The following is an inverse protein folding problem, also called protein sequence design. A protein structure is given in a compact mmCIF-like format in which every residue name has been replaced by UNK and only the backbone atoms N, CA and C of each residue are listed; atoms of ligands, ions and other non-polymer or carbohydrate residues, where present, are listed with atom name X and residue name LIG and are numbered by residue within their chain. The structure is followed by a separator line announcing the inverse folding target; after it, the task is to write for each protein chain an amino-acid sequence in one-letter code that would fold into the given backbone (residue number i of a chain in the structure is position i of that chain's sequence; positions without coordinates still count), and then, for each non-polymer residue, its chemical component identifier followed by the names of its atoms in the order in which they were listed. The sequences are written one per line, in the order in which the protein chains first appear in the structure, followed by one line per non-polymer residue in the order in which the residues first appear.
data_IF_555613245965
#
_entry.id   IF_555613245965
#
_cell.length_a   1.000
_cell.length_b   1.000
_cell.length_c   1.000
_cell.angle_alpha   90.00
_cell.angle_beta   90.00
_cell.angle_gamma   90.00
#
_symmetry.space_group_name_H-M   'P 1'
#
loop_
_entity.id
_entity.type
_entity.pdbx_description
1 polymer ?
#
# COMPACT_ATOMS: atom_id res chain seq x y z
N UNK A 1 -12.01 23.67 9.34
CA UNK A 1 -11.76 21.91 8.64
C UNK A 1 -10.37 22.19 7.84
N UNK A 2 -9.54 22.42 8.05
CA UNK A 2 -8.39 22.80 7.31
C UNK A 2 -7.51 20.95 6.63
N UNK A 3 -8.15 21.17 5.45
CA UNK A 3 -7.67 19.63 4.94
C UNK A 3 -6.13 20.18 4.80
N UNK A 4 -5.42 20.70 4.77
CA UNK A 4 -3.64 20.95 4.69
C UNK A 4 -3.23 21.01 5.91
N UNK A 5 -4.02 21.06 7.13
CA UNK A 5 -3.82 20.18 8.78
C UNK A 5 -3.34 18.99 8.86
N UNK A 6 -4.25 18.53 7.73
CA UNK A 6 -4.59 16.78 7.91
C UNK A 6 -3.39 15.85 7.01
N UNK A 7 -3.15 16.71 5.65
CA UNK A 7 -1.62 16.10 5.06
C UNK A 7 -0.11 16.37 5.81
N UNK A 8 -0.50 17.47 6.61
CA UNK A 8 0.93 17.84 7.16
C UNK A 8 0.53 17.31 8.83
N UNK A 9 0.00 16.43 9.24
CA UNK A 9 -0.25 16.03 10.60
C UNK A 9 0.18 14.43 9.88
N UNK A 10 -0.24 13.84 9.09
CA UNK A 10 0.21 12.65 8.65
C UNK A 10 1.84 12.57 8.48
N UNK A 11 2.21 13.51 8.34
CA UNK A 11 4.09 13.78 8.24
C UNK A 11 4.86 13.85 9.12
N UNK A 12 4.05 13.51 10.43
CA UNK A 12 4.42 13.85 11.66
C UNK A 12 4.78 12.50 12.69
N UNK A 13 4.21 11.42 12.23
CA UNK A 13 4.62 9.84 12.90
C UNK A 13 5.61 9.71 11.87
N UNK A 14 6.88 9.06 12.43
CA UNK A 14 8.20 8.54 12.44
C UNK A 14 7.99 7.59 11.31
N UNK A 15 8.04 8.22 10.12
CA UNK A 15 7.75 7.42 8.40
C UNK A 15 9.11 6.98 8.77
N UNK A 16 8.92 5.69 8.81
CA UNK A 16 9.84 4.49 8.87
C UNK A 16 9.10 4.14 7.05
N UNK A 17 10.20 4.52 6.00
CA UNK A 17 9.70 3.57 4.59
C UNK A 17 9.47 2.39 4.51
N UNK A 18 8.27 1.75 4.34
CA UNK A 18 8.19 0.67 4.35
C UNK A 18 9.06 -0.29 3.26
N UNK A 19 9.64 -1.58 3.25
CA UNK A 19 10.90 -1.75 2.92
C UNK A 19 10.62 -2.31 1.22
N UNK A 20 9.55 -3.16 0.87
CA UNK A 20 8.80 -3.56 0.28
C UNK A 20 7.92 -2.72 -0.71
N UNK A 21 7.64 -2.68 -1.90
CA UNK A 21 6.13 -1.65 -2.60
C UNK A 21 5.20 -2.64 -1.77
N UNK A 22 5.10 -3.66 -1.76
CA UNK A 22 3.40 -3.92 -1.48
C UNK A 22 3.61 -3.54 0.60
N UNK A 23 4.32 -3.22 0.98
CA UNK A 23 4.23 -2.81 2.21
C UNK A 23 4.09 -1.68 2.04
N UNK A 24 4.31 -0.62 1.39
CA UNK A 24 4.14 0.89 1.10
C UNK A 24 2.60 0.96 0.47
N UNK A 25 2.12 -0.07 0.15
CA UNK A 25 0.72 -0.38 -0.65
C UNK A 25 -0.38 -0.32 0.68
N UNK A 26 0.00 -1.11 1.45
CA UNK A 26 -0.35 -1.68 2.69
C UNK A 26 -0.29 -0.11 3.37
N UNK A 27 0.53 0.40 3.62
CA UNK A 27 0.47 1.49 4.65
C UNK A 27 0.07 2.61 3.72
N UNK A 28 -0.34 3.09 2.55
CA UNK A 28 -1.41 3.96 2.53
C UNK A 28 -2.53 3.40 2.02
N UNK A 29 -2.95 2.51 2.64
CA UNK A 29 -4.59 1.78 2.30
C UNK A 29 -5.03 1.87 3.88
N UNK A 30 -3.92 1.66 4.91
CA UNK A 30 -4.85 1.70 6.08
C UNK A 30 -4.81 2.91 6.67
N UNK A 31 -3.94 4.23 6.44
CA UNK A 31 -3.47 5.30 6.47
C UNK A 31 -4.82 6.12 6.16
N UNK A 32 -5.18 5.69 4.84
CA UNK A 32 -6.57 6.27 4.12
C UNK A 32 -7.83 5.23 4.49
N UNK A 33 -7.86 4.21 5.40
CA UNK A 33 -8.73 3.43 5.80
C UNK A 33 -9.68 2.88 4.47
N UNK A 34 -9.00 2.65 3.48
CA UNK A 34 -9.53 1.37 2.68
C UNK A 34 -9.29 0.08 2.66
N UNK A 35 -10.20 -0.81 2.72
CA UNK A 35 -10.28 -1.91 2.25
C UNK A 35 -9.23 -2.28 1.27
N UNK A 36 -8.96 -3.80 1.06
CA UNK A 36 -8.12 -3.90 -0.15
C UNK A 36 -9.24 -3.83 -1.39
N UNK A 37 -10.42 -4.67 -1.33
CA UNK A 37 -11.66 -4.13 -2.73
C UNK A 37 -11.71 -2.65 -2.82
N UNK A 38 -12.20 -1.68 -2.15
CA UNK A 38 -12.31 -0.18 -2.53
C UNK A 38 -10.55 0.08 -3.35
N UNK A 39 -9.57 0.04 -2.41
CA UNK A 39 -8.04 0.30 -3.23
C UNK A 39 -8.24 -0.06 -4.70
N UNK A 40 -8.68 -1.66 -4.88
CA UNK A 40 -8.06 -2.04 -5.98
C UNK A 40 -9.22 -1.81 -7.36
N UNK A 41 -10.39 -1.53 -6.80
CA UNK A 41 -11.77 -0.94 -7.64
C UNK A 41 -10.96 0.77 -8.28
N UNK A 42 -10.70 1.37 -7.15
CA UNK A 42 -10.38 2.82 -7.29
C UNK A 42 -8.67 2.67 -8.24
N UNK A 43 -7.87 1.52 -8.30
CA UNK A 43 -7.21 1.00 -9.20
C UNK A 43 -7.44 1.14 -10.56
N UNK A 44 -9.06 0.73 -10.63
CA UNK A 44 -9.12 0.15 -11.95
C UNK A 44 -9.60 -1.04 -12.30
N UNK A 45 -8.97 -2.05 -11.07
CA UNK A 45 -9.67 -3.11 -11.31
C UNK A 45 -10.99 -4.00 -10.82
N UNK A 46 -10.84 -4.73 -11.76
CA UNK A 46 -13.45 -5.25 -11.76
C UNK A 46 -12.88 -5.82 -10.21
N UNK A 47 -14.61 -5.19 -9.69
CA UNK A 47 -15.29 -5.53 -8.20
C UNK A 47 -14.88 -7.07 -7.84
N UNK A 48 -15.07 -7.40 -8.52
CA UNK A 48 -14.81 -9.40 -8.95
C UNK A 48 -13.18 -9.74 -8.32
N UNK A 49 -12.42 -8.95 -8.45
CA UNK A 49 -10.98 -9.23 -8.39
C UNK A 49 -10.30 -8.36 -7.94
N UNK A 50 -10.87 -7.16 -7.30
CA UNK A 50 -9.66 -6.06 -7.26
C UNK A 50 -9.24 -6.39 -5.51
N UNK A 51 -10.02 -7.40 -4.68
CA UNK A 51 -9.08 -7.61 -3.41
C UNK A 51 -8.33 -8.17 -3.37
N UNK A 52 -8.10 -9.05 -4.23
CA UNK A 52 -7.28 -10.51 -4.58
C UNK A 52 -5.83 -9.82 -4.98
N UNK A 53 -6.20 -8.75 -5.80
CA UNK A 53 -4.88 -8.24 -6.56
C UNK A 53 -4.27 -7.68 -5.73
N UNK A 54 -4.79 -6.78 -4.99
CA UNK A 54 -4.20 -5.93 -3.95
C UNK A 54 -3.57 -6.70 -2.57
N UNK A 55 -4.39 -7.76 -2.33
CA UNK A 55 -3.80 -8.87 -1.17
C UNK A 55 -2.29 -9.21 -2.08
N UNK A 56 -2.37 -9.46 -3.11
CA UNK A 56 -1.28 -10.64 -3.87
C UNK A 56 -0.07 -8.77 -3.60
N UNK A 57 -0.46 -7.95 -3.66
CA UNK A 57 0.77 -6.76 -4.15
C UNK A 57 1.35 -6.59 -2.73
N UNK A 58 0.03 -6.38 -1.62
CA UNK A 58 0.41 -6.37 0.21
C UNK A 58 1.36 -7.51 0.81
N UNK A 59 0.99 -8.67 -0.09
CA UNK A 59 1.80 -9.93 0.44
C UNK A 59 3.19 -10.07 -0.40
N UNK A 60 3.17 -9.73 -1.88
CA UNK A 60 4.47 -9.84 -2.53
C UNK A 60 5.81 -9.00 -1.56
N UNK A 61 6.52 -9.89 -0.48
CA UNK A 61 7.95 -9.21 -0.27
C UNK A 61 8.53 -9.56 -1.16
N UNK A 62 8.82 -8.92 -2.48
CA UNK A 62 10.13 -9.49 -3.32
C UNK A 62 11.36 -9.02 -2.85
N UNK A 63 11.99 -9.49 -1.87
CA UNK A 63 13.13 -9.53 -1.86
C UNK A 63 13.63 -10.19 -2.83
N UNK A 64 13.93 -10.05 -4.33
CA UNK A 64 15.00 -10.92 -4.99
C UNK A 64 15.98 -10.83 -4.29
N UNK A 65 16.34 -12.04 -3.80
CA UNK A 65 17.49 -12.58 -3.42
C UNK A 65 18.21 -12.40 -4.99
N UNK A 66 19.20 -11.17 -5.09
CA UNK A 66 19.98 -11.27 -6.41
C UNK A 66 21.00 -12.34 -6.27
N UNK A 67 21.25 -13.19 -5.22
CA UNK A 67 21.81 -14.37 -5.13
C UNK A 67 21.71 -15.72 -5.63
N UNK A 68 21.38 -15.85 -6.68
CA UNK A 68 21.29 -17.36 -6.98
C UNK A 68 21.71 -17.31 -8.47
N UNK A 69 22.52 -16.44 -8.97
CA UNK A 69 23.48 -16.50 -10.68
C UNK A 69 24.92 -16.65 -10.13
N UNK A 70 25.12 -16.78 -9.08
CA UNK A 70 26.64 -17.17 -8.77
C UNK A 70 27.51 -18.13 -8.48
#
# INVERSE_FOLDING_TARGET
MDWIKQIIECKKENWVSPGSLGQKIKKIRMLRKYTQKELGVMCGFSFSSADVRIAQYEKNSKRKNLERYV
#
